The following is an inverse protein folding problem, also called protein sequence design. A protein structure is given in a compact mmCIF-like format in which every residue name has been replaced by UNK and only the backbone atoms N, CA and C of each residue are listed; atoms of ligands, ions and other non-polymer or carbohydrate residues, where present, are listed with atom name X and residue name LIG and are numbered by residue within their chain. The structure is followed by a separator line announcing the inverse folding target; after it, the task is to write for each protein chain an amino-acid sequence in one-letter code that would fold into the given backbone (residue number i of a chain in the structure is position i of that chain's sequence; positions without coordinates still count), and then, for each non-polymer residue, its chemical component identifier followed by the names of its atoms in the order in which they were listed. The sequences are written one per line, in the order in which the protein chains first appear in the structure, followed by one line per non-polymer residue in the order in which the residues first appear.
data_IF_771416610534
#
_entry.id   IF_771416610534
#
_cell.length_a   1.000
_cell.length_b   1.000
_cell.length_c   1.000
_cell.angle_alpha   90.00
_cell.angle_beta   90.00
_cell.angle_gamma   90.00
#
_symmetry.space_group_name_H-M   'P 1'
#
loop_
_entity.id
_entity.type
_entity.pdbx_description
1 polymer ?
#
# COMPACT_ATOMS: atom_id res chain seq x y z
N UNK A 1 -13.70 -23.63 -1.53
CA UNK A 1 -13.69 -21.88 -1.87
C UNK A 1 -12.71 -21.59 -0.90
N UNK A 2 -11.65 -20.69 -1.91
CA UNK A 2 -10.97 -19.71 -1.54
C UNK A 2 -11.13 -18.66 -0.62
N UNK A 3 -10.39 -18.83 0.64
CA UNK A 3 -10.42 -17.41 1.41
C UNK A 3 -10.05 -16.23 0.75
N UNK A 4 -11.43 -15.08 1.09
CA UNK A 4 -10.97 -14.27 0.32
C UNK A 4 -9.43 -13.11 0.83
N UNK A 5 -9.01 -12.59 0.10
CA UNK A 5 -7.51 -12.00 0.57
C UNK A 5 -7.49 -10.22 0.09
N UNK A 6 -6.89 -9.87 0.98
CA UNK A 6 -6.78 -8.32 0.84
C UNK A 6 -5.24 -7.87 0.64
N UNK A 7 -5.20 -6.88 -0.05
CA UNK A 7 -3.86 -6.15 -0.07
C UNK A 7 -4.56 -4.39 0.36
N UNK A 8 -3.16 -4.00 1.36
CA UNK A 8 -3.26 -2.29 1.42
C UNK A 8 -2.18 -2.19 0.75
N UNK A 9 -2.62 -0.99 -0.04
CA UNK A 9 -1.13 -0.04 -0.56
C UNK A 9 -1.01 0.78 0.72
N UNK A 10 -0.50 0.91 1.65
CA UNK A 10 -0.39 1.78 2.66
C UNK A 10 0.51 2.97 2.24
N UNK A 11 0.24 4.15 1.83
CA UNK A 11 1.20 4.98 1.70
C UNK A 11 0.84 6.31 2.75
N UNK A 12 2.03 7.36 2.57
CA UNK A 12 1.84 8.78 3.58
C UNK A 12 1.09 9.45 3.98
N UNK A 13 0.26 9.88 2.59
CA UNK A 13 -0.32 10.61 2.35
C UNK A 13 -0.42 12.56 2.47
N UNK A 14 -1.24 13.52 1.70
CA UNK A 14 -0.52 14.56 1.37
C UNK A 14 -2.31 15.51 1.46
N UNK A 15 -1.79 16.46 1.91
CA UNK A 15 -2.67 17.43 1.74
C UNK A 15 -3.82 17.46 0.32
N UNK A 16 -2.81 17.74 -0.66
CA UNK A 16 -2.76 17.37 -1.89
C UNK A 16 -3.38 16.66 -2.46
N UNK A 17 -5.30 16.53 -3.05
CA UNK A 17 -5.16 15.15 -3.36
C UNK A 17 -4.95 14.52 -4.59
N UNK A 18 -4.14 15.41 -5.54
CA UNK A 18 -3.36 15.01 -6.57
C UNK A 18 -1.94 13.98 -6.24
N UNK A 19 -1.40 14.18 -5.25
CA UNK A 19 -0.69 13.34 -4.72
C UNK A 19 -0.84 12.13 -4.82
N UNK A 20 -2.21 11.83 -4.58
CA UNK A 20 -2.55 10.31 -4.47
C UNK A 20 -2.71 9.52 -5.68
N UNK A 21 -2.69 10.07 -6.77
CA UNK A 21 -3.28 9.81 -8.14
C UNK A 21 -2.21 8.47 -8.60
N UNK A 22 -0.58 9.12 -8.07
CA UNK A 22 0.02 7.33 -9.10
C UNK A 22 -0.33 6.35 -8.33
N UNK A 23 -0.72 6.08 -6.97
CA UNK A 23 -0.88 5.26 -5.95
C UNK A 23 -2.26 4.54 -6.23
N UNK A 24 -3.16 5.28 -6.60
CA UNK A 24 -4.46 4.70 -7.54
C UNK A 24 -4.09 4.09 -9.03
N UNK A 25 -3.46 4.66 -9.84
CA UNK A 25 -2.84 3.94 -11.09
C UNK A 25 -2.01 2.40 -10.32
N UNK A 26 -1.30 2.59 -9.58
CA UNK A 26 -0.81 1.40 -9.14
C UNK A 26 -2.00 0.58 -8.09
N UNK A 27 -2.61 0.60 -7.49
CA UNK A 27 -3.61 -0.20 -7.30
C UNK A 27 -4.30 -0.86 -8.70
N UNK A 28 -5.01 -0.08 -9.35
CA UNK A 28 -5.69 -0.82 -10.42
C UNK A 28 -4.46 -1.93 -11.35
N UNK A 29 -3.40 -1.34 -10.81
CA UNK A 29 -2.12 -2.14 -12.04
C UNK A 29 -2.28 -3.67 -10.90
N UNK A 30 -1.96 -3.46 -9.48
CA UNK A 30 -2.40 -4.50 -8.69
C UNK A 30 -3.25 -5.57 -8.77
N UNK A 31 -4.63 -4.44 -8.70
CA UNK A 31 -5.86 -5.52 -9.05
C UNK A 31 -6.24 -6.15 -10.29
N UNK A 32 -5.47 -5.83 -11.40
CA UNK A 32 -5.18 -6.68 -12.58
C UNK A 32 -4.39 -7.96 -12.81
N UNK A 33 -3.10 -7.99 -11.31
CA UNK A 33 -2.42 -9.00 -11.55
C UNK A 33 -2.85 -9.86 -10.36
N UNK A 34 -3.73 -9.40 -9.56
CA UNK A 34 -4.32 -10.00 -8.08
C UNK A 34 -5.36 -9.94 -8.07
N UNK A 35 -6.59 -10.31 -8.87
CA UNK A 35 -7.93 -10.08 -9.53
C UNK A 35 -8.87 -10.97 -8.51
N UNK A 36 -8.30 -12.41 -7.80
CA UNK A 36 -9.02 -12.52 -7.18
C UNK A 36 -8.75 -12.00 -5.44
N UNK A 37 -8.14 -10.38 -5.25
CA UNK A 37 -7.70 -9.92 -3.94
C UNK A 37 -8.42 -8.71 -4.04
N UNK A 38 -9.26 -8.04 -2.95
CA UNK A 38 -9.64 -6.86 -2.45
C UNK A 38 -8.00 -5.95 -2.45
N UNK A 39 -8.15 -4.79 -3.22
CA UNK A 39 -7.08 -3.68 -3.28
C UNK A 39 -7.65 -2.33 -2.65
N UNK A 40 -6.64 -1.96 -1.78
CA UNK A 40 -6.94 -0.70 -1.71
C UNK A 40 -5.78 0.01 -1.18
N UNK A 41 -6.13 1.61 -1.28
CA UNK A 41 -4.94 2.07 -0.81
C UNK A 41 -5.65 2.83 0.57
N UNK A 42 -4.48 2.62 1.13
CA UNK A 42 -4.72 3.30 2.88
C UNK A 42 -4.25 4.40 3.23
N UNK A 43 -4.40 5.45 3.75
CA UNK A 43 -3.46 7.03 3.94
C UNK A 43 -2.49 6.73 5.48
N UNK A 44 -1.60 7.09 6.15
CA UNK A 44 -0.99 7.06 7.55
C UNK A 44 -1.96 8.69 7.95
N UNK A 45 -2.10 9.64 6.68
CA UNK A 45 -1.96 10.99 7.51
C UNK A 45 -2.92 11.32 6.12
N UNK A 46 -3.99 12.79 6.20
CA UNK A 46 -4.38 13.61 5.11
C UNK A 46 -5.27 12.86 4.03
N UNK A 47 -5.87 11.49 4.56
CA UNK A 47 -6.43 10.80 3.68
C UNK A 47 -7.29 9.63 4.13
N UNK A 48 -8.18 9.31 3.05
CA UNK A 48 -9.14 8.29 4.04
C UNK A 48 -9.48 7.07 2.92
N UNK A 49 -9.83 5.89 2.86
CA UNK A 49 -9.40 5.54 4.49
C UNK A 49 -8.11 5.32 5.31
N UNK A 50 -7.76 5.15 6.12
CA UNK A 50 -6.59 5.18 7.06
C UNK A 50 -6.23 3.47 7.60
N UNK A 51 -5.63 2.73 8.26
CA UNK A 51 -5.61 1.64 7.81
C UNK A 51 -6.83 0.68 8.71
N UNK A 52 -6.73 1.15 10.02
CA UNK A 52 -7.72 0.35 10.69
C UNK A 52 -9.25 0.69 9.75
N UNK A 53 -9.89 1.61 9.24
CA UNK A 53 -11.06 2.12 8.51
C UNK A 53 -10.80 0.94 7.03
N UNK A 54 -9.75 0.29 6.77
CA UNK A 54 -9.30 -0.21 5.18
C UNK A 54 -9.23 -1.80 5.60
N UNK A 55 -8.87 -1.89 6.91
CA UNK A 55 -9.38 -3.56 7.47
C UNK A 55 -10.40 -4.13 7.80
N UNK A 56 -11.49 -3.31 8.79
CA UNK A 56 -12.41 -3.37 9.08
C UNK A 56 -13.65 -3.24 7.73
N UNK A 57 -12.99 -2.77 6.95
CA UNK A 57 -14.33 -2.95 5.64
C UNK A 57 -13.53 -4.39 5.21
N UNK A 58 -12.55 -4.49 4.70
CA UNK A 58 -11.95 -5.64 4.48
C UNK A 58 -12.78 -6.61 4.90
N UNK A 59 -12.83 -6.71 6.04
CA UNK A 59 -13.16 -7.60 7.22
C UNK A 59 -14.93 -7.66 7.12
N UNK A 60 -15.48 -6.94 6.68
CA UNK A 60 -16.92 -6.89 6.39
C UNK A 60 -17.12 -7.58 5.01
N UNK A 61 -16.43 -7.45 4.28
CA UNK A 61 -15.84 -8.14 2.67
C UNK A 61 -15.62 -9.45 2.79
N UNK A 62 -15.56 -10.17 3.89
CA UNK A 62 -15.41 -11.55 4.50
C UNK A 62 -13.90 -11.75 4.39
N UNK A 63 -12.92 -11.25 4.00
CA UNK A 63 -11.48 -11.08 3.93
C UNK A 63 -11.03 -11.98 5.44
N UNK A 64 -10.20 -12.61 5.48
CA UNK A 64 -9.38 -13.27 6.54
C UNK A 64 -7.55 -13.28 6.49
N UNK A 65 -7.38 -12.84 5.54
CA UNK A 65 -6.07 -11.86 4.97
C UNK A 65 -5.68 -11.18 4.74
N UNK A 66 -4.76 -9.96 5.23
CA UNK A 66 -4.92 -8.77 4.89
C UNK A 66 -3.25 -8.66 4.62
N UNK A 67 -2.61 -8.70 3.25
CA UNK A 67 -1.38 -8.27 2.99
C UNK A 67 -1.47 -6.66 3.38
N UNK A 68 -0.47 -5.89 3.98
CA UNK A 68 0.24 -4.66 4.32
C UNK A 68 1.56 -4.47 3.24
N UNK A 69 1.64 -3.75 2.49
CA UNK A 69 2.69 -3.37 1.56
C UNK A 69 2.83 -1.28 1.87
N UNK A 70 3.84 -1.53 2.73
CA UNK A 70 4.19 -0.04 2.90
C UNK A 70 5.15 0.32 1.95
N UNK A 71 4.45 1.66 0.98
CA UNK A 71 5.06 2.12 -0.29
C UNK A 71 5.78 3.40 0.39
N UNK A 72 6.76 3.35 1.47
CA UNK A 72 7.79 4.03 1.87
C UNK A 72 9.17 3.81 1.51
N UNK A 73 10.00 4.81 1.12
CA UNK A 73 11.16 4.95 0.91
C UNK A 73 12.42 4.80 2.01
N UNK A 74 11.97 5.41 3.06
CA UNK A 74 12.90 5.90 4.06
C UNK A 74 11.93 5.21 5.22
N UNK A 75 12.22 5.49 6.61
CA UNK A 75 12.19 5.26 8.07
C UNK A 75 12.40 6.35 8.73
N UNK A 76 11.37 7.42 8.82
CA UNK A 76 11.35 8.74 9.54
C UNK A 76 11.72 8.16 10.75
N UNK A 77 11.95 8.73 11.99
CA UNK A 77 12.05 8.46 13.63
C UNK A 77 10.06 8.52 13.42
N UNK A 78 9.50 9.53 12.72
CA UNK A 78 8.01 9.36 13.14
C UNK A 78 7.25 8.36 12.58
N UNK A 79 7.39 7.97 11.62
CA UNK A 79 6.94 6.64 11.06
C UNK A 79 7.43 5.30 11.98
N UNK A 80 8.85 5.57 12.11
CA UNK A 80 8.92 4.15 13.39
C UNK A 80 8.00 3.83 14.88
N UNK A 81 7.64 5.50 14.96
CA UNK A 81 6.95 5.56 16.01
C UNK A 81 5.15 5.43 15.75
N UNK A 82 4.79 6.06 14.96
CA UNK A 82 3.61 5.93 14.74
C UNK A 82 3.01 4.61 13.97
N UNK A 83 3.65 4.34 13.01
CA UNK A 83 3.64 2.70 12.39
C UNK A 83 2.97 1.78 13.38
N UNK A 84 3.59 1.02 14.15
CA UNK A 84 3.02 0.04 14.99
C UNK A 84 1.38 0.35 15.85
N UNK A 85 2.03 1.70 16.63
CA UNK A 85 -0.01 2.17 16.92
C UNK A 85 -0.74 2.00 15.76
N UNK A 86 -0.40 2.35 14.42
CA UNK A 86 -1.48 2.51 13.23
C UNK A 86 -1.78 0.58 13.18
N UNK A 87 -0.81 -0.21 13.35
CA UNK A 87 -1.45 -1.60 12.78
C UNK A 87 -1.92 -2.38 14.62
N UNK A 88 -1.75 -1.84 15.04
CA UNK A 88 -2.31 -2.07 16.16
C UNK A 88 -3.92 -1.97 16.09
N UNK A 89 -3.86 -0.37 16.11
CA UNK A 89 -5.01 -0.15 15.73
C UNK A 89 -6.28 -1.13 14.31
N UNK A 90 -5.45 -1.44 13.52
CA UNK A 90 -6.21 -2.37 12.14
C UNK A 90 -6.38 -3.46 13.31
N UNK A 91 -5.19 -4.26 13.33
CA UNK A 91 -5.56 -5.45 14.30
C UNK A 91 -6.60 -5.56 15.22
N UNK A 92 -7.37 -4.27 15.92
CA UNK A 92 -8.59 -4.34 16.96
C UNK A 92 -9.42 -4.20 15.70
N UNK A 93 -9.44 -3.54 14.88
CA UNK A 93 -10.60 -3.36 13.88
C UNK A 93 -10.83 -4.44 13.00
N UNK A 94 -9.71 -5.49 13.09
CA UNK A 94 -10.47 -6.43 12.42
C UNK A 94 -9.40 -7.72 13.38
N UNK A 95 -9.97 -8.27 14.45
CA UNK A 95 -9.59 -9.10 15.37
C UNK A 95 -9.33 -10.45 14.45
N UNK A 96 -10.50 -11.35 13.68
CA UNK A 96 -10.59 -12.68 12.62
C UNK A 96 -9.42 -12.40 11.46
N UNK A 97 -8.83 -11.37 11.48
CA UNK A 97 -8.05 -11.16 9.98
C UNK A 97 -6.36 -11.75 10.45
N UNK A 98 -6.04 -12.15 9.70
CA UNK A 98 -4.54 -12.50 9.53
C UNK A 98 -3.87 -11.30 8.75
N UNK A 99 -2.99 -10.46 9.71
CA UNK A 99 -1.99 -9.80 8.97
C UNK A 99 -0.53 -10.46 8.39
N UNK A 100 -0.18 -9.90 7.28
CA UNK A 100 1.58 -9.93 6.84
C UNK A 100 1.82 -8.77 6.30
N UNK A 101 2.71 -8.28 7.08
CA UNK A 101 3.45 -7.02 6.62
C UNK A 101 4.64 -7.34 5.91
N UNK A 102 4.32 -6.65 5.00
CA UNK A 102 5.63 -6.55 3.57
C UNK A 102 6.54 -5.80 4.47
N UNK A 103 7.97 -5.77 3.88
CA UNK A 103 8.93 -4.77 3.98
C UNK A 103 8.92 -3.60 3.13
N UNK A 104 9.48 -2.40 3.61
CA UNK A 104 8.51 -1.16 2.61
C UNK A 104 9.64 -0.99 1.33
N UNK A 105 8.74 -0.93 0.73
CA UNK A 105 8.81 -0.79 -0.66
C UNK A 105 10.35 0.02 -1.11
N UNK A 106 10.65 1.02 -0.42
CA UNK A 106 12.37 0.82 -0.27
C UNK A 106 13.03 0.66 0.12
N UNK A 107 12.89 -1.09 1.15
CA UNK A 107 13.87 -1.80 1.51
C UNK A 107 13.82 -3.01 0.58
N UNK A 108 12.92 -2.81 -0.16
CA UNK A 108 12.66 -4.44 -1.75
C UNK A 108 13.47 -3.92 -2.78
N UNK A 109 14.48 -5.08 -2.91
CA UNK A 109 15.68 -5.46 -3.67
C UNK A 109 15.10 -5.40 -5.33
N UNK A 110 13.80 -6.08 -5.82
CA UNK A 110 13.25 -5.98 -7.05
C UNK A 110 12.37 -4.17 -7.03
N UNK A 111 12.26 -3.82 -5.89
CA UNK A 111 11.37 -2.07 -6.17
C UNK A 111 13.05 -1.49 -6.42
N UNK A 112 13.48 -1.61 -5.87
CA UNK A 112 15.17 -0.66 -6.39
C UNK A 112 15.39 -1.02 -7.20
N UNK A 113 15.66 -2.09 -8.06
CA UNK A 113 16.11 -2.35 -9.15
C UNK A 113 15.25 -1.98 -10.32
N UNK A 114 13.82 -1.87 -10.31
CA UNK A 114 13.03 -1.26 -10.82
C UNK A 114 13.07 -0.03 -11.47
N UNK A 115 13.45 0.73 -10.06
CA UNK A 115 13.38 2.05 -10.32
C UNK A 115 15.35 2.64 -10.66
N UNK A 116 16.08 1.60 -10.43
CA UNK A 116 17.66 1.99 -11.23
C UNK A 116 17.71 1.74 -12.64
N UNK A 117 16.41 0.96 -13.23
CA UNK A 117 16.32 0.80 -14.87
C UNK A 117 15.55 1.74 -15.04
N UNK A 118 14.45 2.53 -14.43
CA UNK A 118 14.47 3.30 -15.20
C UNK A 118 14.85 4.93 -15.18
N UNK A 119 15.69 4.74 -13.88
CA UNK A 119 16.40 6.09 -13.69
C UNK A 119 17.94 5.99 -14.90
N UNK A 120 18.32 5.07 -15.18
CA UNK A 120 19.46 5.58 -16.41
C UNK A 120 18.69 5.12 -18.15
N UNK A 121 17.32 4.81 -17.49
CA UNK A 121 16.50 4.83 -19.01
C UNK A 121 16.90 5.97 -19.73
N UNK A 122 17.76 5.52 -20.75
CA UNK A 122 17.90 6.64 -21.96
C UNK A 122 16.36 7.77 -22.68
N UNK A 123 16.33 8.89 -22.60
CA UNK A 123 14.87 9.22 -22.96
C UNK A 123 14.41 9.15 -24.53
N UNK A 124 13.15 8.69 -24.63
CA UNK A 124 12.19 8.29 -25.49
C UNK A 124 12.57 9.50 -26.72
N UNK A 125 13.07 9.43 -28.04
CA UNK A 125 13.33 10.08 -28.63
C UNK A 125 11.35 10.58 -29.27
N UNK A 126 10.58 10.28 -28.76
CA UNK A 126 9.32 10.66 -28.97
C UNK A 126 8.63 11.30 -27.63
N UNK A 127 9.53 11.33 -26.61
CA UNK A 127 9.36 12.64 -25.35
C UNK A 127 10.30 13.37 -25.64
N UNK A 128 11.37 13.64 -26.57
CA UNK A 128 11.95 14.58 -26.36
C UNK A 128 11.79 16.06 -27.08
N UNK A 129 10.09 16.52 -26.96
CA UNK A 129 9.47 17.20 -27.38
C UNK A 129 9.74 18.88 -26.75
#
# INVERSE_FOLDING_TARGET
MTAATGLILYVHGARDPRWAEPFYRLRDKVAQRAAAAHVVVAFLEHGKPDLAEAAAAMAACDVVRIRIVPLFFGRGGHLREDFPRHLDDARRAAPLVEFELAEAAGENDAVLDALATYAVAAPDDSSSA
#
